data_IF_241260702294
#
_entry.id   IF_241260702294
#
_cell.length_a   1.000
_cell.length_b   1.000
_cell.length_c   1.000
_cell.angle_alpha   90.00
_cell.angle_beta   90.00
_cell.angle_gamma   90.00
#
_symmetry.space_group_name_H-M   'P 1'
#
loop_
_entity.id
_entity.type
_entity.pdbx_description
1 polymer ?
#
# COMPACT_ATOMS: atom_id res chain seq x y z
N UNK A 1 -17.19 5.51 -9.29
CA UNK A 1 -17.65 4.76 -8.21
C UNK A 1 -17.64 5.21 -7.25
N UNK A 2 -16.81 6.29 -6.51
CA UNK A 2 -16.87 6.93 -5.31
C UNK A 2 -18.12 7.86 -5.11
N UNK A 3 -19.09 8.42 -6.50
CA UNK A 3 -19.89 9.15 -6.43
C UNK A 3 -21.14 8.49 -6.08
N UNK A 4 -21.16 6.99 -6.42
CA UNK A 4 -22.44 6.27 -6.74
C UNK A 4 -22.48 6.10 -4.95
N UNK A 5 -21.11 5.60 -4.38
CA UNK A 5 -20.86 5.14 -2.96
C UNK A 5 -21.53 6.17 -2.02
N UNK A 6 -21.00 7.35 -2.43
CA UNK A 6 -21.42 8.58 -1.08
C UNK A 6 -22.42 8.89 -1.78
N UNK A 7 -23.33 8.87 -2.52
CA UNK A 7 -24.82 9.57 -2.46
C UNK A 7 -25.91 8.92 -1.48
N UNK A 8 -25.60 7.24 -1.49
CA UNK A 8 -26.12 7.37 0.23
C UNK A 8 -25.69 7.04 1.14
N UNK A 9 -25.85 7.66 2.10
CA UNK A 9 -25.16 7.93 3.23
C UNK A 9 -24.90 7.07 4.38
N UNK A 10 -26.19 6.42 3.77
CA UNK A 10 -26.40 5.17 5.03
C UNK A 10 -25.70 3.98 4.52
N UNK A 11 -25.25 3.33 2.75
CA UNK A 11 -24.55 2.90 2.68
C UNK A 11 -22.69 3.14 3.08
N UNK A 12 -22.89 3.93 2.70
CA UNK A 12 -21.29 5.08 2.77
C UNK A 12 -20.97 4.70 3.70
N UNK A 13 -21.49 5.42 5.34
CA UNK A 13 -21.35 4.95 6.06
C UNK A 13 -20.94 4.02 7.29
N UNK A 14 -20.78 2.63 6.64
CA UNK A 14 -20.89 1.26 6.42
C UNK A 14 -19.79 0.71 5.28
N UNK A 15 -18.98 1.61 4.90
CA UNK A 15 -18.41 1.79 3.21
C UNK A 15 -16.62 1.76 3.48
N UNK A 16 -16.01 0.66 3.10
CA UNK A 16 -14.42 0.41 3.60
C UNK A 16 -14.29 0.01 1.64
N UNK A 17 -13.87 1.50 1.10
CA UNK A 17 -13.69 1.51 -0.30
C UNK A 17 -12.24 1.08 -0.75
N UNK A 18 -11.12 0.28 -1.04
CA UNK A 18 -10.01 0.60 -1.44
C UNK A 18 -10.11 -0.13 -3.00
N UNK A 19 -9.07 0.99 -3.70
CA UNK A 19 -8.34 0.57 -4.63
C UNK A 19 -7.29 0.45 -4.98
N UNK A 20 -6.32 -0.58 -5.46
CA UNK A 20 -5.44 -0.64 -5.17
C UNK A 20 -4.75 -1.38 -6.48
N UNK A 21 -3.45 -0.56 -7.30
CA UNK A 21 -2.53 -1.04 -8.44
C UNK A 21 -2.37 -2.48 -8.68
N UNK A 22 -2.52 -2.91 -9.70
CA UNK A 22 -1.73 -4.55 -9.23
C UNK A 22 -0.59 -4.53 -9.42
N UNK A 23 0.28 -3.51 -10.30
CA UNK A 23 1.98 -3.72 -10.30
C UNK A 23 2.02 -1.80 -10.36
N UNK A 24 3.44 -1.17 -10.34
CA UNK A 24 3.96 -0.29 -9.98
C UNK A 24 4.06 0.52 -11.20
N UNK A 25 3.65 -0.23 -12.38
CA UNK A 25 3.22 0.07 -14.07
C UNK A 25 4.85 1.13 -14.43
N UNK A 26 5.76 0.23 -13.94
CA UNK A 26 7.35 0.75 -14.34
C UNK A 26 7.64 1.82 -13.54
N UNK A 27 7.45 2.34 -12.90
CA UNK A 27 7.87 3.74 -11.96
C UNK A 27 8.37 2.95 -10.74
N UNK A 28 9.22 4.15 -10.72
CA UNK A 28 10.39 3.81 -9.49
C UNK A 28 10.31 4.83 -8.49
N UNK A 29 10.72 4.47 -7.13
CA UNK A 29 10.45 5.24 -6.09
C UNK A 29 12.05 5.69 -5.66
N UNK A 30 12.32 6.29 -4.46
CA UNK A 30 13.58 6.89 -4.39
C UNK A 30 13.78 6.10 -2.74
N UNK A 31 12.95 5.33 -2.53
CA UNK A 31 13.42 4.34 -1.71
C UNK A 31 13.27 2.82 -2.06
N UNK A 32 14.37 2.54 -1.63
CA UNK A 32 14.29 0.70 -1.49
C UNK A 32 13.48 -0.01 -1.15
N UNK A 33 12.76 -1.07 -2.32
CA UNK A 33 11.99 -2.19 -1.48
C UNK A 33 12.53 -3.13 -0.48
N UNK A 34 12.00 -3.08 0.98
CA UNK A 34 12.58 -4.23 1.35
C UNK A 34 12.80 -5.07 0.84
N UNK A 35 13.58 -6.36 1.45
CA UNK A 35 13.80 -7.32 0.42
C UNK A 35 14.33 -8.65 2.12
N UNK A 36 14.02 -9.22 1.65
CA UNK A 36 14.36 -10.18 2.92
C UNK A 36 15.76 -10.79 2.79
N UNK A 37 16.68 -11.20 4.39
CA UNK A 37 17.37 -11.89 4.09
C UNK A 37 18.23 -13.13 3.91
N UNK A 38 18.93 -13.83 3.18
CA UNK A 38 18.69 -15.15 2.60
C UNK A 38 19.29 -16.13 3.73
N UNK A 39 18.43 -16.72 3.90
CA UNK A 39 18.21 -18.28 4.69
C UNK A 39 19.52 -18.58 4.67
N UNK A 40 19.63 -18.52 5.86
CA UNK A 40 20.65 -19.28 6.85
C UNK A 40 22.13 -18.38 6.54
N UNK A 41 22.08 -17.39 6.37
CA UNK A 41 23.04 -16.43 5.54
C UNK A 41 23.64 -15.11 6.97
N UNK A 42 23.58 -15.08 7.75
CA UNK A 42 23.46 -14.11 8.82
C UNK A 42 24.36 -12.31 8.20
N UNK A 43 25.29 -12.55 6.92
CA UNK A 43 25.94 -11.57 6.64
C UNK A 43 25.00 -10.57 5.76
N UNK A 44 23.67 -11.53 5.22
CA UNK A 44 22.68 -10.67 4.59
C UNK A 44 21.47 -9.93 5.22
N UNK A 45 21.88 -10.09 6.26
CA UNK A 45 20.87 -9.77 7.75
C UNK A 45 20.23 -10.63 8.69
N UNK A 46 19.49 -10.26 9.82
CA UNK A 46 18.97 -11.13 10.79
C UNK A 46 17.49 -10.93 10.94
N UNK A 47 17.22 -11.81 10.73
CA UNK A 47 15.55 -12.10 11.49
C UNK A 47 15.10 -13.07 12.91
N UNK A 48 14.08 -12.61 13.36
CA UNK A 48 13.93 -13.15 14.85
C UNK A 48 13.74 -14.76 14.16
N UNK A 49 13.74 -15.68 15.18
CA UNK A 49 13.61 -16.95 15.09
C UNK A 49 12.87 -17.59 15.00
N UNK A 50 11.94 -17.09 15.11
CA UNK A 50 10.64 -17.55 14.88
C UNK A 50 9.50 -16.88 13.05
N UNK A 51 10.27 -16.21 12.61
CA UNK A 51 10.00 -15.97 11.35
C UNK A 51 10.91 -16.58 9.95
N UNK A 52 10.18 -17.44 9.31
CA UNK A 52 10.42 -18.15 8.30
C UNK A 52 10.85 -17.31 6.78
N UNK A 53 11.51 -17.35 6.05
CA UNK A 53 11.87 -16.05 5.26
C UNK A 53 12.22 -17.04 3.74
N UNK A 54 12.27 -18.34 3.61
CA UNK A 54 12.26 -18.99 2.55
C UNK A 54 10.62 -18.59 1.56
N UNK A 55 9.72 -18.44 2.35
CA UNK A 55 8.93 -17.78 1.01
C UNK A 55 8.80 -16.55 0.57
N UNK A 56 10.21 -16.13 1.09
CA UNK A 56 9.99 -14.36 0.18
C UNK A 56 11.45 -14.76 -0.18
N UNK A 57 11.97 -15.71 -0.53
CA UNK A 57 13.67 -16.04 -1.18
C UNK A 57 13.60 -17.32 -2.31
N UNK A 58 13.98 -16.74 -3.79
CA UNK A 58 14.41 -17.78 -4.60
C UNK A 58 15.92 -18.25 -3.98
N UNK A 59 15.49 -19.79 -4.03
CA UNK A 59 17.45 -20.60 -3.23
C UNK A 59 17.61 -20.77 -4.54
N UNK A 60 16.70 -21.20 -5.78
CA UNK A 60 17.22 -21.61 -7.28
C UNK A 60 17.77 -20.31 -7.94
N UNK A 61 17.36 -19.32 -7.43
CA UNK A 61 17.72 -17.71 -8.37
C UNK A 61 19.09 -17.41 -7.38
N UNK A 62 18.92 -17.43 -6.23
CA UNK A 62 19.89 -17.01 -5.24
C UNK A 62 19.59 -15.55 -5.09
N UNK A 63 17.72 -15.18 -4.74
CA UNK A 63 17.77 -13.63 -5.29
C UNK A 63 16.73 -13.43 -4.25
N UNK A 64 16.11 -12.57 -3.42
CA UNK A 64 15.18 -12.15 -2.58
C UNK A 64 14.45 -12.11 -3.43
N UNK A 65 12.64 -12.17 -2.96
CA UNK A 65 11.61 -11.77 -3.53
C UNK A 65 11.26 -10.23 -3.72
N UNK A 66 11.53 -10.05 -2.27
CA UNK A 66 10.98 -8.28 -1.47
C UNK A 66 9.59 -7.98 -2.13
N UNK A 67 9.71 -7.20 -1.65
CA UNK A 67 7.89 -6.59 -1.54
C UNK A 67 7.94 -5.73 -3.40
N UNK A 68 9.22 -5.49 -3.77
CA UNK A 68 9.22 -4.64 -5.27
C UNK A 68 8.77 -3.04 -4.70
N UNK A 69 8.81 -2.13 -6.09
CA UNK A 69 8.24 -0.68 -5.81
C UNK A 69 6.79 -0.34 -5.36
N UNK A 70 6.80 0.94 -5.43
CA UNK A 70 5.69 0.92 -4.76
C UNK A 70 4.52 1.17 -5.16
N UNK A 71 3.28 0.14 -5.11
CA UNK A 71 2.07 0.75 -6.00
C UNK A 71 1.16 1.55 -5.22
N UNK A 72 0.61 2.37 -6.34
CA UNK A 72 -0.64 3.11 -5.63
C UNK A 72 -1.75 2.21 -5.25
N UNK A 73 -2.19 2.63 -4.27
CA UNK A 73 -3.02 2.38 -2.81
C UNK A 73 -4.28 3.65 -2.53
N UNK A 74 -5.37 3.64 -2.79
CA UNK A 74 -6.61 4.60 -2.18
C UNK A 74 -7.53 3.80 -1.11
N UNK A 75 -7.51 3.68 -0.19
CA UNK A 75 -8.45 3.87 0.97
C UNK A 75 -9.68 5.12 1.07
N UNK A 76 -10.65 4.60 0.25
CA UNK A 76 -11.81 5.65 1.28
C UNK A 76 -12.61 5.32 1.95
N UNK A 77 -13.14 5.76 2.91
CA UNK A 77 -13.96 5.60 4.09
C UNK A 77 -14.52 7.04 4.95
N UNK A 78 -15.40 6.74 5.35
CA UNK A 78 -15.60 7.67 6.95
C UNK A 78 -14.88 7.44 8.24
N UNK A 79 -13.97 6.53 7.70
CA UNK A 79 -12.64 6.28 8.78
C UNK A 79 -11.18 6.54 8.70
N UNK A 80 -10.90 6.55 7.10
CA UNK A 80 -9.84 6.78 6.37
C UNK A 80 -9.54 8.59 6.19
N UNK A 81 -9.89 9.08 6.64
CA UNK A 81 -9.82 10.70 6.57
C UNK A 81 -8.71 10.99 6.35
N UNK A 82 -7.88 12.07 5.62
CA UNK A 82 -7.17 13.12 5.12
C UNK A 82 -6.74 13.77 6.31
N UNK A 83 -5.47 14.17 6.34
CA UNK A 83 -4.56 15.45 6.91
C UNK A 83 -3.76 14.29 8.07
N UNK A 84 -3.40 13.35 7.87
CA UNK A 84 -2.51 12.23 8.59
C UNK A 84 -1.71 11.81 7.53
N UNK A 85 -0.26 11.65 8.14
CA UNK A 85 0.89 10.58 7.08
C UNK A 85 0.69 9.47 8.33
N UNK A 86 0.67 8.34 7.22
CA UNK A 86 1.21 7.22 7.62
C UNK A 86 2.50 6.24 7.32
N UNK A 87 3.12 6.30 7.96
CA UNK A 87 4.78 5.42 7.81
C UNK A 87 4.71 4.00 7.76
N UNK A 88 3.98 3.34 8.08
CA UNK A 88 3.90 2.33 8.25
C UNK A 88 3.79 1.52 6.80
N UNK A 89 4.65 0.22 6.50
CA UNK A 89 5.23 -0.19 5.17
C UNK A 89 3.75 -1.83 5.59
N UNK A 90 3.30 -1.25 3.69
CA UNK A 90 2.16 -2.05 3.32
C UNK A 90 2.61 -2.44 2.38
N UNK A 91 2.14 -3.85 2.09
CA UNK A 91 2.23 -4.57 0.42
C UNK A 91 0.98 -4.79 0.04
N UNK A 92 0.64 -5.99 -1.17
CA UNK A 92 -0.66 -6.32 -1.61
C UNK A 92 -1.10 -7.45 -0.22
N UNK A 93 -0.24 -8.02 0.32
CA UNK A 93 -0.89 -8.87 1.66
C UNK A 93 -1.52 -7.94 2.69
N UNK A 94 -1.08 -6.95 2.73
CA UNK A 94 -1.70 -5.44 3.62
C UNK A 94 -3.48 -5.95 3.75
N UNK A 95 -3.59 -5.81 2.39
CA UNK A 95 -5.30 -6.22 2.18
C UNK A 95 -5.87 -7.29 2.75
N UNK A 96 -5.23 -8.30 2.20
CA UNK A 96 -5.42 -9.57 3.02
C UNK A 96 -5.26 -9.57 4.02
N UNK A 97 -4.07 -9.30 4.72
CA UNK A 97 -4.08 -9.90 6.50
C UNK A 97 -5.65 -8.43 6.95
N UNK A 98 -5.93 -7.18 6.89
CA UNK A 98 -7.05 -6.62 6.84
C UNK A 98 -8.35 -7.28 6.88
N UNK A 99 -8.16 -8.23 5.64
CA UNK A 99 -9.60 -8.98 5.52
C UNK A 99 -9.50 -10.20 6.60
N UNK A 100 -8.61 -10.29 6.74
CA UNK A 100 -8.99 -11.77 7.89
C UNK A 100 -8.87 -10.93 9.25
N UNK A 101 -8.17 -9.71 9.43
CA UNK A 101 -8.54 -8.90 10.84
C UNK A 101 -10.59 -8.88 10.47
N UNK A 102 -11.02 -8.09 9.74
CA UNK A 102 -12.83 -8.17 9.35
C UNK A 102 -13.29 -9.66 9.78
N UNK A 103 -12.71 -10.10 9.07
CA UNK A 103 -13.78 -11.59 8.89
C UNK A 103 -13.54 -11.82 10.47
N UNK A 104 -12.35 -12.44 11.04
CA UNK A 104 -12.14 -12.62 12.38
C UNK A 104 -13.31 -11.76 13.02
N UNK A 105 -13.20 -10.80 13.19
CA UNK A 105 -14.50 -9.75 14.41
C UNK A 105 -15.06 -10.41 14.18
N UNK A 106 -15.91 -10.22 12.43
CA UNK A 106 -17.22 -10.67 12.39
C UNK A 106 -17.65 -11.67 12.70
N UNK A 107 -17.09 -12.49 12.66
CA UNK A 107 -17.63 -14.21 12.85
C UNK A 107 -17.28 -14.67 14.17
N UNK A 108 -16.10 -13.73 14.81
CA UNK A 108 -16.02 -14.26 16.23
C UNK A 108 -15.03 -15.44 16.53
N UNK A 109 -14.31 -15.54 15.34
CA UNK A 109 -12.83 -16.41 15.54
C UNK A 109 -11.76 -16.27 14.73
N UNK A 110 -11.04 -16.49 15.19
CA UNK A 110 -9.56 -16.54 14.43
C UNK A 110 -9.71 -17.16 12.67
N UNK A 111 -9.75 -16.24 11.71
CA UNK A 111 -9.62 -16.03 10.22
C UNK A 111 -7.79 -15.99 10.08
N UNK A 112 -6.70 -17.27 9.38
CA UNK A 112 -5.84 -16.24 8.58
C UNK A 112 -5.88 -17.42 7.64
N UNK A 113 -5.16 -16.55 6.46
CA UNK A 113 -4.51 -17.43 5.35
C UNK A 113 -3.10 -17.66 4.87
N UNK A 114 -3.06 -18.87 5.08
CA UNK A 114 -1.57 -19.08 5.04
C UNK A 114 -0.63 -18.72 3.56
N UNK A 115 -1.50 -17.71 2.98
CA UNK A 115 -0.82 -17.26 1.75
C UNK A 115 0.16 -16.05 2.11
N UNK A 116 0.19 -15.30 3.48
CA UNK A 116 0.78 -14.24 3.94
C UNK A 116 1.74 -15.06 4.53
N UNK A 117 3.35 -14.51 4.40
CA UNK A 117 4.39 -15.17 4.90
C UNK A 117 4.50 -14.39 6.10
N UNK A 118 5.63 -15.78 7.18
CA UNK A 118 5.72 -14.81 8.75
C UNK A 118 6.08 -13.72 8.65
N UNK A 119 7.47 -13.57 7.39
CA UNK A 119 8.44 -12.11 6.96
C UNK A 119 7.19 -10.91 6.50
N UNK A 120 6.25 -11.16 6.12
CA UNK A 120 4.97 -10.34 5.33
C UNK A 120 4.04 -9.75 6.61
N UNK A 121 3.92 -10.70 7.40
CA UNK A 121 3.81 -10.13 8.59
C UNK A 121 4.14 -9.68 9.80
N UNK A 122 5.34 -9.44 9.55
CA UNK A 122 6.47 -8.91 10.83
C UNK A 122 6.47 -7.77 10.01
N UNK A 123 6.73 -7.31 8.38
CA UNK A 123 7.17 -5.86 8.43
C UNK A 123 6.14 -5.27 7.73
N UNK A 124 5.33 -5.64 7.37
CA UNK A 124 4.19 -5.08 6.45
C UNK A 124 2.70 -4.52 7.90
N UNK A 125 1.97 -3.92 7.57
CA UNK A 125 1.01 -3.37 8.56
C UNK A 125 -0.52 -4.15 7.90
N UNK A 126 -1.49 -3.89 8.62
CA UNK A 126 -2.75 -4.91 7.77
C UNK A 126 -3.88 -3.72 8.10
N UNK A 127 -3.01 -2.37 7.41
CA UNK A 127 -4.12 -1.55 7.13
C UNK A 127 -4.52 -0.65 8.12
N UNK A 128 -4.93 -1.17 9.49
CA UNK A 128 -5.56 -0.92 10.33
C UNK A 128 -5.45 0.60 11.00
N UNK A 129 -3.84 1.28 10.65
CA UNK A 129 -3.44 1.99 11.23
C UNK A 129 -4.12 3.31 10.56
N UNK A 130 -4.27 2.46 9.46
CA UNK A 130 -5.13 4.15 7.96
C UNK A 130 -6.19 4.39 8.50
N UNK A 131 -7.00 3.67 9.52
CA UNK A 131 -8.77 4.06 10.28
C UNK A 131 -8.02 5.07 11.36
N UNK A 132 -9.46 5.79 11.56
CA UNK A 132 -9.52 6.82 12.51
C UNK A 132 -10.94 6.30 13.33
N UNK A 133 -11.50 6.81 14.64
CA UNK A 133 -12.37 6.85 14.94
C UNK A 133 -13.12 7.86 14.06
N UNK A 134 -14.49 7.61 13.79
CA UNK A 134 -15.36 8.85 13.39
C UNK A 134 -16.90 8.60 14.49
N UNK A 135 -17.23 10.27 14.80
CA UNK A 135 -18.00 10.56 15.45
C UNK A 135 -18.77 11.76 14.05
N UNK A 136 -19.24 11.47 13.38
CA UNK A 136 -19.71 12.29 12.70
C UNK A 136 -19.34 13.50 12.21
N UNK A 137 -18.26 14.06 12.65
CA UNK A 137 -17.48 15.12 12.37
C UNK A 137 -17.75 15.64 11.01
N UNK A 138 -17.88 17.05 10.33
CA UNK A 138 -17.91 17.68 9.44
C UNK A 138 -16.76 17.72 8.66
N UNK A 139 -16.51 16.93 8.11
CA UNK A 139 -15.06 17.39 7.16
C UNK A 139 -14.67 18.68 6.42
N UNK A 140 -13.85 19.59 6.89
CA UNK A 140 -13.18 20.32 5.73
C UNK A 140 -12.70 19.92 4.48
N UNK A 141 -13.73 20.09 3.53
CA UNK A 141 -13.45 19.49 2.19
C UNK A 141 -12.59 20.23 1.58
N UNK A 142 -10.92 19.88 1.11
CA UNK A 142 -10.23 20.62 1.09
C UNK A 142 -11.07 21.15 -0.78
N UNK A 143 -10.67 22.49 -0.76
CA UNK A 143 -10.80 23.17 -2.25
C UNK A 143 -10.56 22.17 -3.22
N UNK A 144 -12.01 21.55 -4.14
CA UNK A 144 -11.76 20.88 -5.13
C UNK A 144 -10.89 21.33 -6.27
N UNK A 145 -10.15 20.58 -6.99
CA UNK A 145 -8.99 21.23 -8.03
C UNK A 145 -9.74 21.32 -8.90
N UNK A 146 -9.77 22.23 -9.39
CA UNK A 146 -11.04 22.87 -10.86
C UNK A 146 -10.14 21.82 -11.66
N UNK A 147 -11.18 20.70 -12.30
CA UNK A 147 -10.61 19.65 -13.08
C UNK A 147 -9.89 20.41 -14.23
N UNK A 148 -10.16 21.80 -14.68
CA UNK A 148 -9.53 22.55 -15.99
C UNK A 148 -8.27 22.65 -15.50
N UNK A 149 -7.98 22.98 -14.09
CA UNK A 149 -6.65 23.43 -13.56
C UNK A 149 -5.74 21.90 -13.66
N UNK A 150 -6.34 20.53 -13.19
CA UNK A 150 -5.52 19.89 -13.30
C UNK A 150 -5.05 18.82 -14.71
N UNK A 151 -5.59 19.06 -15.68
CA UNK A 151 -5.83 18.84 -17.00
C UNK A 151 -4.98 19.80 -17.94
N UNK A 152 -5.21 20.67 -17.47
CA UNK A 152 -3.83 21.91 -17.90
C UNK A 152 -2.68 21.85 -17.44
N UNK A 153 -2.39 21.25 -16.11
CA UNK A 153 -0.86 20.35 -15.53
C UNK A 153 -0.28 19.26 -16.14
N UNK A 154 -1.37 18.63 -16.33
CA UNK A 154 -0.97 17.05 -17.32
C UNK A 154 -0.58 17.28 -18.84
N UNK A 155 -1.37 18.41 -19.02
CA UNK A 155 -0.84 18.59 -20.38
C UNK A 155 0.41 19.60 -20.90
N UNK A 156 0.68 20.88 -19.69
CA UNK A 156 1.84 21.64 -19.68
C UNK A 156 3.15 20.18 -19.29
N UNK A 157 2.97 19.40 -18.68
CA UNK A 157 3.89 18.48 -18.29
C UNK A 157 4.46 17.38 -19.58
N UNK A 158 3.10 16.85 -20.31
CA UNK A 158 3.52 16.40 -21.61
C UNK A 158 3.93 16.84 -22.84
N UNK A 159 3.88 18.28 -22.82
CA UNK A 159 4.24 19.01 -23.58
C UNK A 159 5.86 19.52 -23.44
N UNK A 160 6.44 19.05 -22.16
CA UNK A 160 7.86 19.40 -21.92
C UNK A 160 8.99 17.87 -22.92
N UNK A 161 10.06 18.26 -23.57
CA UNK A 161 11.12 17.49 -23.65
C UNK A 161 11.30 16.30 -22.80
N UNK A 162 11.00 15.19 -22.87
CA UNK A 162 11.73 14.40 -22.06
C UNK A 162 13.51 14.76 -22.31
N UNK A 163 13.69 15.38 -21.63
CA UNK A 163 15.49 15.91 -21.99
C UNK A 163 15.91 15.02 -20.11
N UNK A 164 15.70 13.64 -20.29
CA UNK A 164 16.81 13.29 -19.62
C UNK A 164 18.16 13.44 -20.08
N UNK A 165 19.24 13.94 -20.21
CA UNK A 165 20.31 13.59 -20.72
C UNK A 165 21.17 12.00 -20.24
N UNK A 166 21.07 11.27 -20.98
CA UNK A 166 22.23 10.38 -21.06
C UNK A 166 23.31 10.15 -20.32
N UNK A 167 23.72 11.60 -20.04
CA UNK A 167 25.29 11.63 -19.84
C UNK A 167 25.18 11.68 -18.27
N UNK A 168 24.25 11.25 -17.28
CA UNK A 168 23.98 11.54 -15.70
C UNK A 168 23.65 9.85 -15.11
N UNK A 169 23.90 8.83 -16.46
CA UNK A 169 24.06 7.61 -15.83
C UNK A 169 25.15 6.79 -16.24
N UNK A 170 25.99 7.94 -16.48
CA UNK A 170 27.76 7.37 -16.36
C UNK A 170 28.67 7.76 -15.16
N UNK A 171 28.22 7.51 -14.07
CA UNK A 171 28.84 7.42 -13.00
C UNK A 171 28.39 6.68 -11.62
#
# INVERSE_FOLDING_TARGET
ALDILTKNAEVWKKTIFIINYDENDGYFDHIRPFVVPKPNDSSTGIVSKQIDVNADYKLDENAPIGLGFRVPMIVASPWSRGGFVNSQVFDHTSTLMFLENFLSKKIGRNIKTGQVSSWRRAICGDLTSTFRPYHGEKLQIPTALVKNDVINHIQKVKSKPKQFPMSALKE
#
